data_IF_377673155874
#
_entry.id   IF_377673155874
#
_cell.length_a   1.000
_cell.length_b   1.000
_cell.length_c   1.000
_cell.angle_alpha   90.00
_cell.angle_beta   90.00
_cell.angle_gamma   90.00
#
_symmetry.space_group_name_H-M   'P 1'
#
loop_
_entity.id
_entity.type
_entity.pdbx_description
1 polymer ?
#
# COMPACT_ATOMS: atom_id res chain seq x y z
N UNK A 1 -9.29 -34.30 24.28
CA UNK A 1 -9.54 -32.89 24.32
C UNK A 1 -8.52 -32.42 23.78
N UNK A 2 -8.51 -32.00 22.16
CA UNK A 2 -7.89 -32.04 21.52
C UNK A 2 -7.77 -30.37 20.76
N UNK A 3 -6.81 -30.14 21.12
CA UNK A 3 -6.47 -28.30 20.46
C UNK A 3 -6.66 -28.16 19.83
N UNK A 4 -7.68 -27.08 19.12
CA UNK A 4 -7.63 -26.59 17.53
C UNK A 4 -5.99 -26.16 17.20
N UNK A 5 -5.46 -26.90 16.10
CA UNK A 5 -4.03 -26.89 15.28
C UNK A 5 -4.57 -25.48 14.41
N UNK A 6 -3.27 -24.34 14.91
CA UNK A 6 -3.45 -23.49 14.19
C UNK A 6 -3.25 -23.34 13.18
N UNK A 7 -4.17 -23.12 12.10
CA UNK A 7 -4.12 -22.66 10.69
C UNK A 7 -3.23 -21.71 9.93
N UNK A 8 -1.82 -21.84 10.22
CA UNK A 8 -0.81 -20.89 10.04
C UNK A 8 -1.50 -20.58 8.45
N UNK A 9 -1.64 -19.83 7.86
CA UNK A 9 -1.87 -19.27 6.36
C UNK A 9 -0.67 -19.81 5.50
N UNK A 10 -0.59 -20.61 5.03
CA UNK A 10 0.84 -20.69 3.84
C UNK A 10 0.73 -19.76 3.01
N UNK A 11 -0.32 -19.40 2.45
CA UNK A 11 -0.22 -17.89 1.79
C UNK A 11 0.39 -17.04 1.91
N UNK A 12 0.31 -16.38 3.56
CA UNK A 12 1.19 -15.42 3.80
C UNK A 12 2.47 -15.33 3.95
N UNK A 13 2.76 -16.47 4.10
CA UNK A 13 4.08 -16.86 4.42
C UNK A 13 4.70 -16.59 2.62
N UNK A 14 4.32 -17.40 2.05
CA UNK A 14 5.05 -17.38 0.67
C UNK A 14 4.71 -15.96 -0.22
N UNK A 15 3.28 -15.22 0.11
CA UNK A 15 3.82 -13.86 -0.19
C UNK A 15 4.85 -12.62 0.53
N UNK A 16 4.98 -13.26 1.57
CA UNK A 16 6.82 -12.70 2.55
C UNK A 16 7.53 -13.19 1.56
N UNK A 17 7.77 -14.43 1.43
CA UNK A 17 9.10 -15.13 0.70
C UNK A 17 9.03 -14.21 -0.62
N UNK A 18 7.63 -14.28 -1.47
CA UNK A 18 7.77 -13.37 -2.82
C UNK A 18 8.61 -11.78 -2.89
N UNK A 19 8.13 -11.44 -1.68
CA UNK A 19 8.12 -10.00 -1.89
C UNK A 19 9.71 -10.14 -1.30
N UNK A 20 10.23 -10.37 -0.24
CA UNK A 20 11.51 -11.00 -0.15
C UNK A 20 12.53 -11.15 -1.26
N UNK A 21 12.61 -12.08 -1.99
CA UNK A 21 13.38 -12.46 -3.45
C UNK A 21 12.91 -11.36 -4.46
N UNK A 22 11.51 -10.36 -4.33
CA UNK A 22 11.95 -9.56 -5.07
C UNK A 22 12.46 -8.00 -4.78
N UNK A 23 12.97 -7.74 -3.88
CA UNK A 23 13.41 -6.81 -3.19
C UNK A 23 14.94 -7.03 -3.00
N UNK A 24 15.47 -8.08 -2.95
CA UNK A 24 16.72 -8.06 -2.82
C UNK A 24 17.58 -8.63 -4.17
N UNK A 25 16.69 -7.82 -5.55
CA UNK A 25 17.29 -7.63 -7.16
C UNK A 25 17.86 -9.10 -7.16
N UNK A 26 16.89 -10.36 -7.90
CA UNK A 26 16.91 -11.55 -8.78
C UNK A 26 17.93 -11.39 -9.74
N UNK A 27 19.42 -11.34 -9.35
CA UNK A 27 20.74 -10.80 -10.47
C UNK A 27 21.76 -11.09 -9.80
N UNK A 28 22.39 -11.82 -9.17
CA UNK A 28 23.86 -12.40 -8.61
C UNK A 28 23.87 -13.75 -8.13
N UNK A 29 24.43 -14.76 -9.10
CA UNK A 29 25.02 -15.70 -8.34
C UNK A 29 25.29 -16.87 -7.44
N UNK A 30 24.72 -17.79 -7.62
CA UNK A 30 24.00 -18.93 -6.59
C UNK A 30 25.07 -19.64 -6.41
N UNK A 31 26.16 -18.78 -5.62
CA UNK A 31 27.34 -19.66 -4.23
C UNK A 31 27.04 -19.74 -3.25
N UNK A 32 26.22 -18.78 -2.27
CA UNK A 32 26.44 -18.47 -1.09
C UNK A 32 25.31 -18.59 -0.01
N UNK A 33 24.43 -19.80 -0.35
CA UNK A 33 23.21 -20.16 -0.30
C UNK A 33 23.34 -21.43 1.03
N UNK A 34 24.72 -21.59 0.96
CA UNK A 34 25.26 -23.23 2.05
C UNK A 34 26.31 -22.55 3.01
N UNK A 35 26.50 -21.31 2.87
CA UNK A 35 27.21 -20.73 3.49
C UNK A 35 26.81 -19.96 5.19
N UNK A 36 25.59 -19.28 5.11
CA UNK A 36 24.38 -18.92 5.72
C UNK A 36 23.85 -20.18 6.62
N UNK A 37 23.58 -21.51 6.11
CA UNK A 37 22.86 -22.89 6.84
C UNK A 37 24.68 -23.41 7.95
N UNK A 38 26.18 -23.03 7.65
CA UNK A 38 26.88 -23.33 8.22
C UNK A 38 27.13 -22.32 9.74
N UNK A 39 27.26 -21.45 9.45
CA UNK A 39 27.17 -20.68 10.72
C UNK A 39 26.06 -20.40 11.57
N UNK A 40 24.75 -21.30 11.71
CA UNK A 40 24.18 -21.79 12.82
C UNK A 40 24.64 -23.40 13.90
N UNK A 41 25.34 -23.51 13.40
CA UNK A 41 26.54 -24.49 14.57
C UNK A 41 27.47 -24.25 14.65
N UNK A 42 27.53 -24.06 16.33
CA UNK A 42 29.19 -23.97 16.85
C UNK A 42 29.33 -22.88 17.01
N UNK A 43 29.23 -22.07 18.28
CA UNK A 43 29.25 -20.60 18.92
C UNK A 43 30.72 -20.32 19.23
N UNK A 44 30.63 -19.29 20.08
CA UNK A 44 32.12 -18.33 20.38
C UNK A 44 32.01 -16.94 20.04
N UNK A 45 32.55 -16.27 20.64
CA UNK A 45 32.34 -14.94 20.21
C UNK A 45 33.92 -14.31 19.55
N UNK A 46 34.21 -13.45 18.90
CA UNK A 46 34.96 -12.25 18.86
C UNK A 46 34.68 -11.38 18.23
N UNK A 47 34.70 -10.15 18.36
CA UNK A 47 34.93 -8.74 18.13
C UNK A 47 35.96 -8.55 17.11
N UNK A 48 35.51 -7.63 16.06
CA UNK A 48 36.14 -6.92 14.93
C UNK A 48 35.68 -5.50 14.54
N UNK A 49 35.69 -4.54 14.97
CA UNK A 49 35.99 -3.19 14.51
C UNK A 49 36.37 -3.22 12.97
N UNK A 50 35.73 -2.40 12.02
CA UNK A 50 36.21 -1.93 10.94
C UNK A 50 36.67 -0.21 11.36
N UNK A 51 37.88 0.00 10.85
CA UNK A 51 38.36 1.31 10.41
C UNK A 51 38.51 1.31 8.87
N UNK A 52 38.15 2.73 8.11
CA UNK A 52 37.74 2.90 6.52
C UNK A 52 38.71 3.72 6.34
N UNK A 53 39.30 3.22 5.70
CA UNK A 53 40.45 3.25 4.50
C UNK A 53 40.98 3.35 3.06
N UNK A 54 40.20 4.20 2.04
CA UNK A 54 41.01 4.82 0.87
C UNK A 54 40.04 4.90 -0.50
N UNK A 55 40.24 6.21 -0.84
CA UNK A 55 40.39 6.67 -2.00
C UNK A 55 40.80 6.24 -3.27
N UNK A 56 40.05 6.58 -4.59
CA UNK A 56 40.33 6.97 -5.72
C UNK A 56 41.66 6.23 -6.38
N UNK A 57 41.09 6.22 -7.86
CA UNK A 57 42.25 6.25 -8.90
C UNK A 57 41.19 6.39 -10.28
N UNK A 58 41.54 7.56 -10.48
CA UNK A 58 40.91 8.45 -12.29
C UNK A 58 40.94 7.31 -13.15
N UNK A 59 40.17 7.65 -13.80
CA UNK A 59 40.51 7.13 -15.43
C UNK A 59 39.12 7.80 -16.01
N UNK A 60 39.76 8.41 -17.34
CA UNK A 60 39.26 9.68 -18.07
C UNK A 60 38.75 9.63 -19.40
N UNK A 61 37.74 10.13 -19.74
CA UNK A 61 37.07 10.58 -21.18
C UNK A 61 35.92 9.62 -21.91
N UNK A 62 34.92 10.73 -22.09
CA UNK A 62 33.55 10.22 -23.27
C UNK A 62 33.75 10.22 -24.23
N UNK A 63 33.24 9.47 -25.13
CA UNK A 63 32.93 8.95 -26.64
C UNK A 63 31.63 8.92 -26.99
N UNK A 64 31.15 10.19 -27.28
CA UNK A 64 30.01 10.27 -28.19
C UNK A 64 30.18 9.15 -29.55
N UNK A 65 28.99 8.20 -29.40
CA UNK A 65 29.08 7.41 -30.93
C UNK A 65 28.44 8.28 -31.87
N UNK A 66 28.58 8.54 -33.29
CA UNK A 66 27.52 9.02 -34.38
C UNK A 66 26.81 8.28 -34.46
N UNK A 67 25.47 8.75 -34.92
CA UNK A 67 24.62 8.45 -35.43
C UNK A 67 25.05 8.16 -37.20
N UNK A 68 25.04 6.73 -37.23
CA UNK A 68 24.73 5.96 -38.60
C UNK A 68 24.19 6.63 -39.76
N UNK A 69 24.56 7.78 -40.70
CA UNK A 69 23.98 7.38 -41.94
C UNK A 69 24.11 6.39 -42.76
N UNK A 70 22.82 5.24 -42.93
CA UNK A 70 22.79 4.55 -44.03
C UNK A 70 22.77 4.89 -45.11
N UNK A 71 23.34 4.82 -46.19
CA UNK A 71 23.07 5.78 -46.90
C UNK A 71 22.02 4.49 -48.28
N UNK A 72 21.65 4.97 -49.02
CA UNK A 72 20.41 4.35 -49.97
C UNK A 72 20.76 3.20 -50.82
N UNK A 73 20.59 2.14 -50.14
CA UNK A 73 20.51 0.79 -51.16
C UNK A 73 19.61 0.85 -52.17
N UNK A 74 20.61 0.64 -53.80
CA UNK A 74 19.61 0.85 -54.48
C UNK A 74 19.05 -0.59 -54.91
N UNK A 75 18.05 -1.21 -54.65
CA UNK A 75 17.38 -2.54 -54.84
C UNK A 75 16.69 -2.62 -56.50
N UNK A 76 17.24 -3.15 -57.02
CA UNK A 76 16.60 -3.74 -58.31
C UNK A 76 14.93 -3.97 -58.35
N UNK A 77 14.23 -3.56 -58.82
CA UNK A 77 12.71 -3.99 -58.56
C UNK A 77 12.23 -5.55 -59.16
N UNK A 78 12.18 -6.77 -58.04
CA UNK A 78 11.89 -8.01 -59.00
C UNK A 78 10.58 -7.75 -59.34
N UNK A 79 10.14 -8.84 -60.54
CA UNK A 79 8.97 -8.58 -61.28
C UNK A 79 8.30 -9.25 -60.56
N UNK A 80 6.82 -8.82 -60.24
CA UNK A 80 5.49 -9.13 -59.99
C UNK A 80 4.76 -9.53 -60.38
N UNK A 81 4.63 -10.94 -60.13
CA UNK A 81 3.68 -12.36 -60.77
C UNK A 81 3.32 -13.38 -60.13
N UNK A 82 2.81 -13.40 -58.53
CA UNK A 82 1.77 -14.72 -58.59
C UNK A 82 0.76 -14.30 -57.48
N UNK A 83 -0.45 -14.52 -58.26
CA UNK A 83 -1.63 -13.97 -57.44
C UNK A 83 -1.78 -15.25 -56.12
N UNK A 84 -1.64 -15.05 -54.88
CA UNK A 84 -1.40 -15.93 -54.11
C UNK A 84 -2.82 -15.93 -53.95
N UNK A 85 -3.95 -17.55 -53.61
CA UNK A 85 -5.11 -17.76 -53.33
C UNK A 85 -4.99 -17.38 -51.86
N UNK A 86 -5.84 -16.77 -51.27
CA UNK A 86 -6.41 -16.19 -50.11
C UNK A 86 -6.95 -17.00 -49.27
N UNK A 87 -6.04 -18.16 -48.55
CA UNK A 87 -6.86 -19.06 -47.93
C UNK A 87 -7.52 -18.01 -47.01
N UNK A 88 -8.87 -18.17 -46.30
CA UNK A 88 -9.12 -17.44 -45.20
C UNK A 88 -8.92 -18.49 -43.93
N UNK A 89 -7.98 -18.09 -43.17
CA UNK A 89 -7.62 -18.79 -41.93
C UNK A 89 -8.20 -18.11 -40.70
N UNK A 90 -9.91 -19.04 -40.75
CA UNK A 90 -10.40 -18.57 -39.86
C UNK A 90 -9.80 -19.31 -38.59
N UNK A 91 -8.43 -18.48 -38.11
CA UNK A 91 -7.63 -19.28 -36.92
C UNK A 91 -8.08 -18.84 -35.54
N UNK A 92 -9.36 -19.76 -35.31
CA UNK A 92 -9.08 -19.93 -33.66
C UNK A 92 -8.03 -20.22 -32.69
N UNK A 93 -7.46 -19.03 -32.70
CA UNK A 93 -6.21 -18.81 -32.17
C UNK A 93 -6.23 -18.63 -30.74
N UNK A 94 -6.71 -19.72 -29.89
CA UNK A 94 -6.67 -18.93 -28.45
C UNK A 94 -5.25 -18.51 -28.16
N UNK A 95 -5.48 -17.40 -27.92
CA UNK A 95 -3.86 -17.09 -27.45
C UNK A 95 -3.92 -17.10 -26.31
N UNK A 96 -2.69 -17.52 -25.62
CA UNK A 96 -2.53 -17.87 -24.38
C UNK A 96 -2.50 -16.35 -23.23
N UNK A 97 -1.66 -15.28 -24.01
CA UNK A 97 -1.21 -14.23 -23.95
C UNK A 97 -2.73 -13.69 -23.62
N UNK A 98 -3.53 -13.69 -24.15
CA UNK A 98 -4.93 -12.66 -24.02
C UNK A 98 -5.61 -13.09 -23.11
N UNK A 99 -5.56 -14.70 -22.73
CA UNK A 99 -6.72 -15.55 -21.26
C UNK A 99 -5.26 -14.61 -19.84
N UNK A 100 -4.23 -14.56 -20.05
CA UNK A 100 -2.94 -13.90 -19.16
C UNK A 100 -3.37 -12.39 -18.42
N UNK A 101 -3.84 -11.27 -19.78
CA UNK A 101 -4.42 -10.48 -19.32
C UNK A 101 -5.48 -10.00 -18.96
N UNK A 102 -5.98 -10.89 -19.31
CA UNK A 102 -7.63 -10.96 -19.12
C UNK A 102 -8.28 -11.82 -17.96
N UNK A 103 -7.00 -12.64 -17.08
CA UNK A 103 -6.97 -13.11 -15.75
C UNK A 103 -6.24 -11.86 -14.71
N UNK A 104 -5.24 -10.86 -15.50
CA UNK A 104 -4.98 -9.99 -14.44
C UNK A 104 -5.89 -8.99 -14.76
N UNK A 105 -6.82 -8.72 -15.46
CA UNK A 105 -7.80 -7.85 -15.30
C UNK A 105 -8.70 -8.04 -14.48
N UNK A 106 -9.26 -9.60 -14.41
CA UNK A 106 -10.19 -9.89 -13.32
C UNK A 106 -9.66 -9.78 -11.59
N UNK A 107 -8.59 -10.11 -11.68
CA UNK A 107 -8.03 -9.87 -10.02
C UNK A 107 -8.05 -8.98 -9.70
N UNK A 108 -7.37 -7.81 -10.61
CA UNK A 108 -7.62 -6.82 -10.35
C UNK A 108 -8.96 -5.93 -10.12
N UNK A 109 -9.66 -6.27 -10.92
CA UNK A 109 -11.49 -5.90 -10.45
C UNK A 109 -11.97 -6.27 -9.03
N UNK A 110 -11.14 -7.80 -8.66
CA UNK A 110 -12.06 -8.25 -7.30
C UNK A 110 -11.19 -7.62 -6.51
N UNK A 111 -9.73 -7.42 -6.20
CA UNK A 111 -9.28 -6.05 -5.62
C UNK A 111 -9.80 -5.02 -5.32
N UNK A 112 -10.14 -4.52 -6.31
CA UNK A 112 -10.74 -2.86 -6.00
C UNK A 112 -11.96 -3.17 -5.28
N UNK A 113 -13.15 -3.86 -5.83
CA UNK A 113 -13.96 -4.21 -5.16
C UNK A 113 -14.11 -4.25 -3.98
N UNK A 114 -12.80 -5.36 -3.15
CA UNK A 114 -12.75 -5.96 -1.92
C UNK A 114 -12.02 -4.23 -0.84
N UNK A 115 -10.89 -3.58 -1.67
CA UNK A 115 -10.58 -2.52 -0.92
C UNK A 115 -11.68 -1.51 -1.27
N UNK A 116 -12.69 -1.30 -1.98
CA UNK A 116 -13.56 -0.21 -1.43
C UNK A 116 -14.38 -0.42 -0.66
N UNK A 117 -14.76 -1.53 -0.26
CA UNK A 117 -15.48 -2.49 0.79
C UNK A 117 -15.12 -2.03 1.51
N UNK A 118 -13.68 -2.72 2.03
CA UNK A 118 -13.18 -2.12 3.33
C UNK A 118 -13.35 -0.37 3.13
N UNK A 119 -12.70 0.13 2.71
CA UNK A 119 -12.60 2.11 3.00
C UNK A 119 -14.43 2.00 3.24
N UNK A 120 -15.57 2.09 2.54
CA UNK A 120 -16.38 2.14 2.86
C UNK A 120 -17.13 1.44 3.89
N UNK A 121 -16.73 0.38 4.56
CA UNK A 121 -17.14 0.12 5.78
C UNK A 121 -16.07 0.88 7.34
N UNK A 122 -14.81 1.32 6.91
CA UNK A 122 -14.04 2.02 7.93
C UNK A 122 -14.67 3.47 7.71
N UNK A 123 -15.27 3.77 6.89
CA UNK A 123 -15.88 5.38 6.46
C UNK A 123 -17.40 5.24 7.36
N UNK A 124 -17.97 4.32 7.34
CA UNK A 124 -19.08 4.02 7.97
C UNK A 124 -18.79 4.00 9.62
N UNK A 125 -17.58 3.27 10.05
CA UNK A 125 -17.72 3.15 11.75
C UNK A 125 -17.79 4.57 12.31
N UNK A 126 -16.22 5.38 11.42
CA UNK A 126 -16.04 6.72 11.35
C UNK A 126 -16.61 7.73 11.73
N UNK A 127 -18.06 7.01 10.44
CA UNK A 127 -18.85 8.29 10.92
C UNK A 127 -20.45 7.72 12.02
N UNK A 128 -20.31 7.12 12.30
CA UNK A 128 -20.97 6.52 13.52
C UNK A 128 -20.54 7.07 15.10
N UNK A 129 -19.02 6.88 15.16
CA UNK A 129 -18.15 6.92 16.26
C UNK A 129 -18.70 8.74 16.35
N UNK A 130 -18.46 9.71 15.52
CA UNK A 130 -18.98 11.10 14.95
C UNK A 130 -20.24 11.06 15.64
N UNK A 131 -20.84 10.66 15.20
CA UNK A 131 -22.02 10.84 15.88
C UNK A 131 -22.37 10.71 17.48
N UNK A 132 -21.70 9.32 17.28
CA UNK A 132 -21.93 8.67 18.98
C UNK A 132 -20.98 10.22 20.06
N UNK A 133 -19.91 10.48 19.68
CA UNK A 133 -19.37 11.70 20.21
C UNK A 133 -20.13 12.98 20.33
N UNK A 134 -20.68 12.96 18.89
CA UNK A 134 -21.87 14.83 18.91
C UNK A 134 -23.02 14.27 20.06
N UNK A 135 -23.83 13.36 19.97
CA UNK A 135 -24.34 12.94 20.91
C UNK A 135 -24.05 13.07 22.76
N UNK A 136 -23.16 12.58 22.99
CA UNK A 136 -22.72 12.44 24.26
C UNK A 136 -22.10 14.02 24.03
N UNK A 137 -21.51 14.86 23.23
CA UNK A 137 -20.93 16.57 23.74
C UNK A 137 -22.83 17.05 23.73
N UNK A 138 -23.88 16.47 23.25
CA UNK A 138 -24.93 17.27 23.40
C UNK A 138 -25.74 17.01 24.39
N UNK A 139 -25.65 15.70 24.71
CA UNK A 139 -26.01 15.59 26.09
C UNK A 139 -25.46 15.92 27.41
N UNK A 140 -23.98 16.54 27.42
CA UNK A 140 -23.50 16.67 28.72
C UNK A 140 -23.50 18.31 28.32
N UNK A 141 -24.13 19.46 27.79
CA UNK A 141 -24.24 20.86 27.58
C UNK A 141 -25.67 20.63 28.03
N UNK A 142 -26.63 19.90 27.32
CA UNK A 142 -28.06 19.87 27.61
C UNK A 142 -28.23 19.38 29.45
N UNK A 143 -27.14 19.20 30.55
CA UNK A 143 -27.21 18.31 31.46
C UNK A 143 -26.60 19.37 32.20
N UNK A 144 -25.54 20.01 31.89
CA UNK A 144 -25.06 21.54 32.02
C UNK A 144 -25.98 22.83 32.62
N UNK A 145 -26.54 22.94 31.15
CA UNK A 145 -27.74 23.92 31.17
C UNK A 145 -28.95 23.45 32.19
N UNK A 146 -29.75 22.29 32.62
CA UNK A 146 -30.16 22.02 33.33
C UNK A 146 -29.73 21.75 35.03
N UNK A 147 -28.39 21.55 35.23
CA UNK A 147 -28.13 22.33 36.35
C UNK A 147 -27.73 23.44 37.27
N UNK A 148 -27.41 24.59 35.56
CA UNK A 148 -27.67 25.75 35.29
C UNK A 148 -28.79 26.53 36.03
N UNK A 149 -29.82 26.15 35.60
CA UNK A 149 -31.40 26.41 35.80
C UNK A 149 -31.45 25.98 36.85
N UNK A 150 -31.68 24.74 37.10
CA UNK A 150 -31.71 24.37 38.37
C UNK A 150 -30.92 24.69 39.86
N UNK A 151 -30.34 25.54 39.97
CA UNK A 151 -29.46 25.82 41.00
C UNK A 151 -29.76 27.19 41.58
N UNK A 152 -30.16 26.54 43.16
CA UNK A 152 -30.76 27.29 44.13
C UNK A 152 -29.41 28.43 44.15
N UNK A 153 -30.01 29.66 44.14
CA UNK A 153 -29.25 31.05 44.56
C UNK A 153 -29.68 31.78 45.78
N UNK A 154 -30.81 31.44 46.23
CA UNK A 154 -31.20 31.61 47.60
C UNK A 154 -30.63 32.54 48.65
N UNK A 155 -29.34 31.88 48.57
CA UNK A 155 -28.50 31.62 50.21
C UNK A 155 -26.96 32.47 49.58
N UNK A 156 -26.90 32.37 48.45
CA UNK A 156 -25.78 33.53 47.74
C UNK A 156 -25.75 35.10 47.82
N UNK A 157 -23.94 35.67 47.89
CA UNK A 157 -24.39 37.06 47.52
C UNK A 157 -24.67 37.32 46.97
N UNK A 158 -24.99 38.81 47.01
CA UNK A 158 -25.63 39.38 45.49
C UNK A 158 -24.83 39.57 44.32
N UNK A 159 -23.50 39.52 44.00
CA UNK A 159 -22.58 39.61 43.30
C UNK A 159 -22.70 38.38 42.21
N UNK A 160 -22.57 37.16 43.40
CA UNK A 160 -22.85 35.93 42.54
C UNK A 160 -24.62 35.46 42.36
N UNK A 161 -25.38 35.86 42.88
CA UNK A 161 -26.73 35.87 42.13
C UNK A 161 -27.08 36.88 40.79
N UNK A 162 -26.14 37.68 40.88
CA UNK A 162 -26.02 38.56 39.16
C UNK A 162 -25.53 37.83 38.38
N UNK A 163 -24.11 36.93 38.36
CA UNK A 163 -23.36 35.81 37.69
C UNK A 163 -24.37 34.94 37.76
N UNK A 164 -25.19 34.45 38.08
CA UNK A 164 -25.91 33.22 37.87
C UNK A 164 -27.02 33.58 36.85
N UNK A 165 -27.85 34.76 36.93
CA UNK A 165 -28.71 35.53 36.73
C UNK A 165 -28.27 35.82 34.95
N UNK A 166 -27.40 36.31 34.89
CA UNK A 166 -26.87 36.54 33.11
C UNK A 166 -26.22 34.66 32.90
N UNK A 167 -26.08 33.67 33.78
CA UNK A 167 -25.43 32.39 32.79
C UNK A 167 -27.01 31.85 32.73
N UNK A 168 -28.03 31.95 33.40
CA UNK A 168 -29.23 31.51 33.09
C UNK A 168 -29.98 32.54 31.83
N UNK A 169 -29.69 33.22 31.67
CA UNK A 169 -29.86 33.96 30.01
C UNK A 169 -29.29 33.47 28.90
N UNK A 170 -27.99 33.66 29.06
CA UNK A 170 -27.69 33.23 27.97
C UNK A 170 -27.62 31.63 27.72
N UNK A 171 -28.12 29.95 28.73
CA UNK A 171 -28.64 29.11 28.94
C UNK A 171 -29.80 29.07 27.58
N UNK A 172 -30.97 30.17 28.53
CA UNK A 172 -32.00 30.37 26.89
C UNK A 172 -32.40 30.96 25.68
N UNK A 173 -30.99 31.60 25.26
CA UNK A 173 -31.08 32.14 24.35
C UNK A 173 -30.70 30.76 23.04
#
# INVERSE_FOLDING_TARGET
MDNYRSGENRANKMIQAQMWFNATGGGKKSSEILQTLHNYSDGSAVLLNETPLRDSMTSDSPLNSPMSQDSPIEKEPRPIGRKAVKAKKAGNSSNNNSKFLEEIARQNGIRIEMEQKCQDFEMTIQAEYAREREYLCKKYVDKMDRETMAMDTSHMSPETKQFWKLERRDVMR
#
